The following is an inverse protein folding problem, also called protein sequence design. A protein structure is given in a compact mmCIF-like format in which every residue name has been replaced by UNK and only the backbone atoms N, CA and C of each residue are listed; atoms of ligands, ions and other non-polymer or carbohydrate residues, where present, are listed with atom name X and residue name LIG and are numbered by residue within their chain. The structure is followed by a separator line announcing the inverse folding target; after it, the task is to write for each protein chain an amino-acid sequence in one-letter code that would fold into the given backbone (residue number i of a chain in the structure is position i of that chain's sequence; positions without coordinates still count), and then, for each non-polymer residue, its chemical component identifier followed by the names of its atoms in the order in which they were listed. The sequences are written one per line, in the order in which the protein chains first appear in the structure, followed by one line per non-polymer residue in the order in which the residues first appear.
data_IF_536739562574
#
_entry.id   IF_536739562574
#
_cell.length_a   1.000
_cell.length_b   1.000
_cell.length_c   1.000
_cell.angle_alpha   90.00
_cell.angle_beta   90.00
_cell.angle_gamma   90.00
#
_symmetry.space_group_name_H-M   'P 1'
#
loop_
_entity.id
_entity.type
_entity.pdbx_description
1 polymer ?
#
# COMPACT_ATOMS: atom_id res chain seq x y z
N UNK A 1 -18.67 20.11 -26.44
CA UNK A 1 -17.68 20.29 -25.58
C UNK A 1 -16.65 19.53 -24.86
N UNK A 2 -15.38 19.09 -25.61
CA UNK A 2 -14.63 17.63 -25.70
C UNK A 2 -14.49 18.09 -24.23
N UNK A 3 -14.58 17.10 -23.04
CA UNK A 3 -13.96 17.15 -21.72
C UNK A 3 -12.31 17.20 -21.79
N UNK A 4 -11.78 18.14 -21.90
CA UNK A 4 -10.44 18.25 -22.19
C UNK A 4 -9.89 18.63 -20.64
N UNK A 5 -10.02 17.42 -19.38
CA UNK A 5 -9.77 17.26 -18.48
C UNK A 5 -8.19 16.76 -18.74
N UNK A 6 -7.26 17.50 -17.87
CA UNK A 6 -5.64 16.74 -17.59
C UNK A 6 -5.21 15.71 -17.56
N UNK A 7 -4.51 14.83 -17.87
CA UNK A 7 -4.59 13.54 -17.75
C UNK A 7 -4.39 13.54 -16.10
N UNK A 8 -5.26 12.59 -15.78
CA UNK A 8 -4.57 11.96 -14.45
C UNK A 8 -3.41 11.30 -14.03
N UNK A 9 -2.96 12.15 -12.82
CA UNK A 9 -1.30 11.09 -12.60
C UNK A 9 -1.68 10.78 -10.86
N UNK A 10 -2.70 10.65 -10.50
CA UNK A 10 -3.06 10.30 -9.13
C UNK A 10 -2.85 8.48 -8.65
N UNK A 11 -1.53 8.26 -8.33
CA UNK A 11 -1.12 7.14 -7.70
C UNK A 11 -1.72 7.03 -6.44
N UNK A 12 -2.91 5.82 -6.57
CA UNK A 12 -3.49 5.58 -5.24
C UNK A 12 -2.40 3.92 -4.22
N UNK A 13 -1.39 4.67 -3.68
CA UNK A 13 -1.00 3.88 -3.01
C UNK A 13 -1.26 2.87 -2.08
N UNK A 14 -1.43 1.91 -1.15
CA UNK A 14 -2.04 1.02 0.26
C UNK A 14 -2.03 2.15 1.29
N UNK A 15 -0.76 2.32 1.26
CA UNK A 15 -0.42 3.39 2.19
C UNK A 15 -0.89 4.42 2.50
N UNK A 16 -0.96 4.98 1.45
CA UNK A 16 -2.30 6.62 0.87
C UNK A 16 -3.74 6.50 1.21
N UNK A 17 -3.96 4.87 0.50
CA UNK A 17 -5.40 4.45 0.78
C UNK A 17 -5.83 4.87 2.30
N UNK A 18 -4.79 3.76 2.95
CA UNK A 18 -5.14 3.26 4.29
C UNK A 18 -5.21 5.09 5.70
N UNK A 19 -3.95 5.58 5.46
CA UNK A 19 -3.92 7.04 5.72
C UNK A 19 -5.49 7.49 5.65
N UNK A 20 -5.34 7.64 4.50
CA UNK A 20 -7.06 8.66 4.07
C UNK A 20 -8.03 8.15 4.66
N UNK A 21 -8.20 7.15 4.44
CA UNK A 21 -9.64 6.39 5.23
C UNK A 21 -10.05 5.97 6.55
N UNK A 22 -7.99 6.25 7.14
CA UNK A 22 -8.36 6.42 8.54
C UNK A 22 -8.59 7.58 9.50
N UNK A 23 -8.50 8.70 8.50
CA UNK A 23 -8.33 10.16 8.85
C UNK A 23 -9.80 10.61 9.02
N UNK A 24 -10.49 9.55 8.16
CA UNK A 24 -12.35 10.01 7.73
C UNK A 24 -12.63 9.18 8.97
N UNK A 25 -12.05 8.31 9.74
CA UNK A 25 -13.05 7.28 10.80
C UNK A 25 -12.93 7.88 12.18
N UNK A 26 -14.04 8.20 12.96
CA UNK A 26 -13.87 9.28 13.93
C UNK A 26 -13.15 8.26 15.05
N UNK A 27 -12.39 8.84 15.69
CA UNK A 27 -11.69 8.28 17.26
C UNK A 27 -10.41 7.29 16.38
N UNK A 28 -10.00 7.36 15.19
CA UNK A 28 -8.44 7.00 14.69
C UNK A 28 -7.60 7.35 15.19
N UNK A 29 -6.10 6.78 16.00
CA UNK A 29 -5.38 6.31 16.90
C UNK A 29 -3.65 6.16 15.65
N UNK A 30 -4.59 5.61 14.44
CA UNK A 30 -3.19 5.75 13.68
C UNK A 30 -2.81 3.70 13.85
N UNK A 31 -2.91 3.51 14.93
CA UNK A 31 -2.34 1.83 14.88
C UNK A 31 -2.92 0.60 14.26
N UNK A 32 -3.66 0.70 13.38
CA UNK A 32 -4.24 0.12 12.32
C UNK A 32 -3.20 0.16 11.38
N UNK A 33 -3.14 1.67 10.72
CA UNK A 33 -1.97 1.83 9.90
C UNK A 33 -0.85 1.44 10.07
N UNK A 34 -0.46 1.54 11.36
CA UNK A 34 0.95 1.11 11.91
C UNK A 34 0.98 -0.52 11.49
N UNK A 35 -0.34 -1.32 11.79
CA UNK A 35 -0.07 -2.83 11.94
C UNK A 35 0.05 -3.51 10.73
N UNK A 36 -0.54 -2.62 9.36
CA UNK A 36 -0.89 -2.24 8.13
C UNK A 36 0.72 -2.20 7.40
N UNK A 37 0.76 -1.61 8.00
CA UNK A 37 2.37 -1.04 7.26
C UNK A 37 3.05 -2.00 7.85
N UNK A 38 3.42 -2.21 8.95
CA UNK A 38 4.40 -3.49 8.94
C UNK A 38 3.76 -4.85 8.00
N UNK A 39 2.88 -5.20 8.22
CA UNK A 39 2.44 -6.40 7.31
C UNK A 39 2.86 -6.42 6.14
N UNK A 40 2.76 -5.26 5.41
CA UNK A 40 2.77 -4.81 4.08
C UNK A 40 4.76 -4.91 4.17
N UNK A 41 5.24 -4.55 5.05
CA UNK A 41 6.99 -4.71 4.86
C UNK A 41 7.15 -6.41 5.17
N UNK A 42 6.55 -7.09 6.08
CA UNK A 42 6.83 -8.39 6.17
C UNK A 42 6.41 -9.25 5.01
N UNK A 43 5.05 -8.80 4.44
CA UNK A 43 4.34 -9.47 2.95
C UNK A 43 6.04 -8.97 1.95
N UNK A 44 6.65 -7.91 1.48
CA UNK A 44 7.37 -7.52 0.37
C UNK A 44 8.86 -8.51 1.05
N UNK A 45 9.17 -8.63 2.26
CA UNK A 45 10.30 -9.35 2.78
C UNK A 45 9.98 -10.81 2.16
N UNK A 46 9.13 -11.58 2.32
CA UNK A 46 8.35 -12.79 2.15
C UNK A 46 8.47 -13.16 0.29
N UNK A 47 7.63 -12.22 0.40
CA UNK A 47 7.73 -12.35 -1.62
C UNK A 47 9.32 -12.25 -2.10
N UNK A 48 10.02 -11.30 -1.67
CA UNK A 48 11.17 -11.25 -2.11
C UNK A 48 11.99 -12.99 -1.83
N UNK A 49 12.04 -13.19 -0.56
CA UNK A 49 12.86 -14.30 -0.30
C UNK A 49 12.54 -15.34 -0.83
N UNK A 50 10.99 -15.38 -1.19
CA UNK A 50 10.45 -16.77 -2.19
C UNK A 50 11.17 -16.71 -3.66
N UNK A 51 10.74 -15.43 -4.27
CA UNK A 51 11.30 -15.29 -5.19
C UNK A 51 13.35 -15.59 -5.68
N UNK A 52 13.57 -15.18 -4.62
CA UNK A 52 14.96 -15.50 -4.70
C UNK A 52 15.20 -17.05 -4.61
N UNK A 53 14.44 -17.84 -4.17
CA UNK A 53 14.58 -19.12 -3.34
C UNK A 53 14.47 -19.91 -4.89
N UNK A 54 13.33 -20.03 -5.41
CA UNK A 54 12.94 -20.18 -6.72
C UNK A 54 14.10 -19.80 -7.82
N UNK A 55 14.75 -18.93 -7.88
CA UNK A 55 16.12 -18.22 -8.76
C UNK A 55 16.82 -19.01 -7.91
N UNK A 56 17.35 -19.96 -7.34
CA UNK A 56 18.18 -20.99 -6.48
C UNK A 56 18.22 -22.02 -6.61
N UNK A 57 16.63 -22.27 -6.82
CA UNK A 57 16.73 -23.99 -7.10
C UNK A 57 16.56 -24.60 -5.95
N UNK A 58 16.12 -24.74 -4.44
CA UNK A 58 15.23 -25.27 -4.32
C UNK A 58 14.00 -25.56 -4.51
#
# INVERSE_FOLDING_TARGET
MSDQSAFDTDVWTLTRFIIETGRQAKGATGELTQLLTAMLTAIKAISSAVRKAGLAHL
#
